data_IF_403433365811
#
_entry.id   IF_403433365811
#
_cell.length_a   1.000
_cell.length_b   1.000
_cell.length_c   1.000
_cell.angle_alpha   90.00
_cell.angle_beta   90.00
_cell.angle_gamma   90.00
#
_symmetry.space_group_name_H-M   'P 1'
#
loop_
_entity.id
_entity.type
_entity.pdbx_description
1 polymer ?
#
# COMPACT_ATOMS: atom_id res chain seq x y z
N UNK A 1 -1.17 7.05 -5.12
CA UNK A 1 -0.87 7.21 -3.69
C UNK A 1 -1.66 5.98 -3.10
N UNK A 2 -1.40 5.09 -2.08
CA UNK A 2 -1.90 3.69 -1.65
C UNK A 2 -1.64 4.09 -0.31
N UNK A 3 -2.39 2.95 0.50
CA UNK A 3 -2.16 2.80 1.44
C UNK A 3 -1.41 1.38 2.08
N UNK A 4 -0.27 1.88 3.28
CA UNK A 4 0.13 0.88 3.44
C UNK A 4 -0.83 -0.86 4.01
N UNK A 5 -2.01 -0.51 4.07
CA UNK A 5 -2.53 -1.74 4.50
C UNK A 5 -2.94 -2.11 2.92
N UNK A 6 -3.32 -1.32 2.01
CA UNK A 6 -3.00 -2.23 0.66
C UNK A 6 -1.87 -3.06 0.17
N UNK A 7 -0.83 -2.90 1.06
CA UNK A 7 0.34 -3.87 0.26
C UNK A 7 0.02 -5.05 1.36
N UNK A 8 -0.08 -4.82 2.70
CA UNK A 8 -0.03 -5.86 3.41
C UNK A 8 -1.18 -6.82 3.02
N UNK A 9 -2.16 -6.41 2.62
CA UNK A 9 -3.67 -7.06 1.91
C UNK A 9 -3.42 -8.10 0.73
N UNK A 10 -2.90 -7.52 -0.07
CA UNK A 10 -2.30 -7.64 -1.68
C UNK A 10 -1.18 -8.78 -1.05
N UNK A 11 -0.73 -8.64 -0.47
CA UNK A 11 0.35 -9.98 0.19
C UNK A 11 -0.30 -10.82 0.35
N UNK A 12 -1.32 -10.86 1.61
CA UNK A 12 -2.18 -11.79 2.25
C UNK A 12 -2.99 -12.57 0.80
N UNK A 13 -3.48 -11.56 0.42
CA UNK A 13 -4.34 -12.27 -0.99
C UNK A 13 -3.63 -13.45 -2.05
N UNK A 14 -1.86 -13.04 -1.96
CA UNK A 14 -1.48 -13.80 -2.77
C UNK A 14 -0.42 -14.66 -2.20
N UNK A 15 -0.22 -14.79 -1.00
CA UNK A 15 0.65 -15.31 -0.11
C UNK A 15 0.88 -17.00 -0.61
N UNK A 16 0.53 -17.59 -1.29
CA UNK A 16 0.26 -19.43 -1.55
C UNK A 16 1.38 -18.57 -3.28
N UNK A 17 0.86 -17.28 -3.89
CA UNK A 17 2.34 -17.16 -5.16
C UNK A 17 3.19 -16.28 -5.04
N UNK A 18 3.11 -15.29 -3.82
CA UNK A 18 4.45 -15.09 -3.66
C UNK A 18 5.71 -15.40 -3.11
N UNK A 19 4.81 -16.36 -2.00
CA UNK A 19 6.10 -17.23 -1.11
C UNK A 19 6.73 -16.69 -0.17
N UNK A 20 8.35 -16.61 -0.23
CA UNK A 20 9.59 -16.05 0.02
C UNK A 20 9.49 -14.31 -0.15
N UNK A 21 8.61 -13.88 -1.36
CA UNK A 21 8.47 -12.46 -1.75
C UNK A 21 7.75 -11.68 -0.99
N UNK A 22 7.12 -12.43 -0.07
CA UNK A 22 5.86 -11.69 0.52
C UNK A 22 6.51 -10.79 1.43
N UNK A 23 8.13 -11.70 2.44
CA UNK A 23 8.22 -10.65 3.66
C UNK A 23 9.25 -9.62 3.33
N UNK A 24 9.53 -9.48 2.36
CA UNK A 24 10.36 -8.95 1.30
C UNK A 24 9.95 -7.60 1.12
N UNK A 25 8.55 -7.95 0.74
CA UNK A 25 7.65 -6.59 -0.12
C UNK A 25 7.30 -6.22 1.34
N UNK A 26 6.61 -6.72 2.26
CA UNK A 26 5.96 -5.66 3.57
C UNK A 26 7.12 -5.12 4.04
N UNK A 27 8.74 -5.69 4.20
CA UNK A 27 9.76 -4.90 4.90
C UNK A 27 9.75 -3.68 4.12
N UNK A 28 10.15 -3.85 2.69
CA UNK A 28 10.39 -2.53 1.82
C UNK A 28 9.35 -1.72 2.29
N UNK A 29 7.84 -2.10 2.11
CA UNK A 29 6.62 -1.25 2.33
C UNK A 29 6.56 -0.21 3.38
N UNK A 30 6.96 -0.85 4.75
CA UNK A 30 7.09 -0.34 5.80
C UNK A 30 8.01 0.54 6.27
N UNK A 31 9.22 0.06 5.40
CA UNK A 31 10.51 1.34 5.56
C UNK A 31 9.86 2.72 4.22
N UNK A 32 9.45 2.58 3.42
CA UNK A 32 8.96 3.35 2.53
C UNK A 32 7.47 4.28 3.39
N UNK A 33 7.25 3.58 3.70
CA UNK A 33 5.71 4.25 3.70
C UNK A 33 5.64 5.12 5.19
N UNK A 34 5.09 6.86 5.25
CA UNK A 34 4.92 7.63 5.86
C UNK A 34 3.57 7.70 6.51
N UNK A 35 3.12 8.06 7.69
CA UNK A 35 2.25 7.73 8.65
C UNK A 35 1.46 6.79 7.81
N UNK A 36 1.69 5.51 7.28
CA UNK A 36 0.71 4.66 6.81
C UNK A 36 0.65 4.52 5.42
N UNK A 37 0.88 5.69 4.67
CA UNK A 37 1.02 5.97 3.18
C UNK A 37 1.89 5.97 2.54
N UNK A 38 1.64 5.26 1.12
CA UNK A 38 2.73 5.15 0.07
C UNK A 38 3.12 6.08 -1.21
N UNK A 39 3.80 6.91 -1.62
CA UNK A 39 3.85 7.05 -2.80
C UNK A 39 3.61 6.14 -4.16
N UNK A 40 3.32 6.66 -5.33
CA UNK A 40 2.78 5.61 -6.28
C UNK A 40 4.38 4.79 -7.21
N UNK A 41 5.02 6.64 -6.89
CA UNK A 41 6.41 5.54 -7.25
C UNK A 41 7.34 4.64 -6.46
N UNK A 42 6.73 4.63 -5.11
CA UNK A 42 7.61 3.97 -4.23
C UNK A 42 7.13 2.36 -4.60
N UNK A 43 6.33 2.04 -5.32
CA UNK A 43 5.30 0.56 -5.57
C UNK A 43 6.20 -0.09 -6.15
N UNK A 44 7.45 0.20 -7.59
CA UNK A 44 7.61 -0.55 -8.48
C UNK A 44 9.13 -0.96 -7.66
N UNK A 45 9.48 0.34 -6.50
CA UNK A 45 10.70 -0.27 -5.46
C UNK A 45 10.09 -1.34 -4.79
N UNK A 46 9.01 -1.33 -3.99
CA UNK A 46 9.00 -2.50 -3.22
C UNK A 46 8.56 -3.61 -3.87
N UNK A 47 7.71 -3.60 -4.96
CA UNK A 47 7.70 -4.90 -5.93
C UNK A 47 8.57 -5.63 -6.25
N UNK A 48 9.92 -4.81 -6.61
CA UNK A 48 10.95 -5.11 -7.32
C UNK A 48 10.63 -5.90 -8.82
N UNK A 49 9.32 -5.63 -9.63
CA UNK A 49 8.70 -6.04 -10.45
C UNK A 49 8.10 -5.39 -11.24
N UNK A 50 8.10 -4.95 -12.52
CA UNK A 50 7.08 -4.26 -13.04
C UNK A 50 6.04 -4.93 -13.12
N UNK A 51 5.73 -6.38 -13.65
CA UNK A 51 4.46 -6.64 -13.89
C UNK A 51 3.41 -6.86 -12.70
N UNK A 52 4.34 -7.00 -11.23
CA UNK A 52 3.71 -7.29 -10.11
C UNK A 52 3.20 -5.69 -9.73
N UNK A 53 3.91 -4.50 -9.98
CA UNK A 53 3.58 -3.19 -10.05
C UNK A 53 2.46 -3.11 -10.34
N UNK A 54 2.11 -3.47 -11.46
CA UNK A 54 1.26 -2.98 -12.29
C UNK A 54 -0.13 -4.07 -11.81
N UNK A 55 0.28 -5.26 -11.41
CA UNK A 55 -0.67 -6.15 -10.81
C UNK A 55 -1.50 -5.38 -10.06
N UNK A 56 -0.75 -4.80 -8.99
CA UNK A 56 -1.07 -4.49 -7.62
C UNK A 56 -1.49 -3.08 -7.53
N UNK A 57 -1.49 -2.49 -9.00
CA UNK A 57 -1.97 -0.87 -9.24
C UNK A 57 -3.44 -1.65 -9.54
N UNK A 58 -3.33 -2.68 -10.68
CA UNK A 58 -4.71 -3.14 -10.88
C UNK A 58 -5.70 -3.90 -9.55
N UNK A 59 -5.46 -4.53 -9.14
CA UNK A 59 -6.08 -4.93 -7.56
C UNK A 59 -6.21 -3.55 -6.84
N UNK A 60 -5.38 -2.56 -6.62
CA UNK A 60 -6.27 -1.75 -5.71
C UNK A 60 -7.18 -0.89 -6.53
N UNK A 61 -6.89 -0.58 -7.27
CA UNK A 61 -8.23 0.18 -8.09
C UNK A 61 -9.55 -0.93 -8.74
N UNK A 62 -9.66 -1.96 -8.98
CA UNK A 62 -10.76 -2.63 -9.29
C UNK A 62 -11.13 -3.54 -8.34
N UNK A 63 -10.38 -4.02 -6.84
CA UNK A 63 -11.35 -4.78 -5.79
C UNK A 63 -11.90 -3.75 -4.64
N UNK A 64 -12.93 -3.84 -4.67
CA UNK A 64 -13.65 -3.59 -3.59
C UNK A 64 -13.24 -3.20 -2.36
N UNK A 65 -12.51 -3.75 -1.90
CA UNK A 65 -12.27 -3.90 -0.03
C UNK A 65 -10.47 -3.24 -0.57
N UNK A 66 -9.94 -3.23 -1.49
CA UNK A 66 -8.94 -2.37 -1.65
C UNK A 66 -8.78 -0.68 -2.24
N UNK A 67 -10.19 -1.00 -2.54
CA UNK A 67 -10.66 0.69 -2.69
C UNK A 67 -11.04 1.30 -1.60
N UNK A 68 -12.01 0.54 -0.12
CA UNK A 68 -12.14 1.10 0.77
C UNK A 68 -10.86 0.89 1.23
N UNK A 69 -9.91 0.95 1.70
CA UNK A 69 -8.89 0.58 2.31
C UNK A 69 -8.17 1.65 2.27
N UNK A 70 -7.72 2.01 0.87
CA UNK A 70 -7.07 2.79 0.31
C UNK A 70 -7.94 4.27 0.86
N UNK A 71 -9.42 4.29 0.70
CA UNK A 71 -10.22 5.68 0.99
C UNK A 71 -10.15 6.14 2.54
N UNK A 72 -9.96 4.73 3.41
CA UNK A 72 -10.02 4.97 4.67
C UNK A 72 -9.16 5.43 5.00
N UNK A 73 -7.68 4.82 4.58
CA UNK A 73 -6.14 5.80 4.88
C UNK A 73 -6.04 7.00 4.61
N UNK A 74 -6.65 7.30 3.55
CA UNK A 74 -6.77 8.60 3.44
C UNK A 74 -7.94 9.93 4.07
N UNK A 75 -8.68 9.24 4.04
CA UNK A 75 -9.54 10.45 5.37
C UNK A 75 -9.11 10.29 6.36
N UNK A 76 -7.95 9.39 7.29
CA UNK A 76 -6.91 9.21 8.63
C UNK A 76 -5.60 10.45 8.22
N UNK A 77 -5.43 9.88 6.97
CA UNK A 77 -4.11 11.15 6.87
C UNK A 77 -4.99 12.06 6.63
N UNK A 78 -5.83 12.61 6.22
CA UNK A 78 -6.49 14.14 6.01
C UNK A 78 -6.76 14.61 7.45
N UNK A 79 -7.38 13.80 7.92
CA UNK A 79 -7.71 14.27 9.50
C UNK A 79 -6.39 14.25 10.55
N UNK A 80 -5.75 13.60 10.16
CA UNK A 80 -4.11 14.00 10.93
C UNK A 80 -3.61 15.13 10.77
N UNK A 81 -3.20 15.91 9.16
CA UNK A 81 -3.05 16.81 8.61
C UNK A 81 -3.87 17.95 9.20
N UNK A 82 -5.11 17.78 9.18
CA UNK A 82 -5.78 18.94 10.10
C UNK A 82 -5.73 19.21 11.91
N UNK A 83 -5.02 17.91 12.42
CA UNK A 83 -4.96 18.32 13.93
C UNK A 83 -3.53 18.88 13.65
N UNK A 84 -2.62 18.67 12.96
CA UNK A 84 -0.77 19.17 13.30
C UNK A 84 -0.91 20.44 12.60
N UNK A 85 -2.05 21.33 12.15
CA UNK A 85 -2.40 22.68 11.48
C UNK A 85 -2.71 23.23 12.96
N UNK A 86 -3.36 22.64 13.63
CA UNK A 86 -4.30 23.35 14.58
C UNK A 86 -3.87 23.60 16.22
N UNK A 87 -2.88 22.80 16.35
CA UNK A 87 -1.47 22.75 17.69
C UNK A 87 -0.62 23.22 17.36
#
# INVERSE_FOLDING_TARGET
>A
MYALANVRKFVEDNKDRLGNLAVGILARAEQQSSNGVLSGSAVEGIMQDHELAREFHEVVMSDPDHLRIGLEALLQYGVGVIHAIID
#
